data_IF_037005556795
#
_entry.id   IF_037005556795
#
_cell.length_a   1.000
_cell.length_b   1.000
_cell.length_c   1.000
_cell.angle_alpha   90.00
_cell.angle_beta   90.00
_cell.angle_gamma   90.00
#
_symmetry.space_group_name_H-M   'P 1'
#
loop_
_entity.id
_entity.type
_entity.pdbx_description
1 polymer ?
#
# COMPACT_ATOMS: atom_id res chain seq x y z
N UNK A 1 2.60 -21.26 31.57
CA UNK A 1 3.92 -21.82 30.48
C UNK A 1 4.47 -21.83 30.42
N UNK A 2 5.44 -22.91 29.38
CA UNK A 2 6.62 -23.46 29.32
C UNK A 2 7.11 -22.27 29.00
N UNK A 3 7.43 -21.38 27.92
CA UNK A 3 7.89 -20.30 27.80
C UNK A 3 7.44 -19.06 28.07
N UNK A 4 7.97 -18.25 28.82
CA UNK A 4 8.00 -17.03 29.33
C UNK A 4 9.36 -16.14 29.79
N UNK A 5 8.90 -15.14 29.00
CA UNK A 5 9.98 -14.32 29.11
C UNK A 5 11.15 -14.46 28.24
N UNK A 6 11.18 -15.13 26.97
CA UNK A 6 11.66 -15.93 26.53
C UNK A 6 11.55 -15.56 24.52
N UNK A 7 11.88 -15.29 23.87
CA UNK A 7 11.72 -15.35 22.27
C UNK A 7 12.60 -16.33 21.58
N UNK A 8 12.45 -17.64 21.01
CA UNK A 8 12.58 -18.25 20.34
C UNK A 8 12.28 -18.24 18.83
N UNK A 9 13.74 -18.14 18.36
CA UNK A 9 13.66 -17.91 16.62
C UNK A 9 13.70 -18.94 15.65
N UNK A 10 13.06 -19.35 14.83
CA UNK A 10 13.26 -19.63 13.67
C UNK A 10 14.21 -20.64 13.36
N UNK A 11 15.22 -19.98 13.72
CA UNK A 11 16.75 -20.86 13.87
C UNK A 11 17.12 -21.81 15.06
N UNK A 12 15.61 -22.01 16.17
CA UNK A 12 15.98 -22.21 17.61
C UNK A 12 16.87 -21.75 18.45
N UNK A 13 17.36 -20.50 18.18
CA UNK A 13 17.87 -19.41 19.08
C UNK A 13 17.15 -18.73 19.75
N UNK A 14 17.57 -18.91 21.19
CA UNK A 14 16.74 -18.45 22.35
C UNK A 14 17.54 -16.88 22.81
N UNK A 15 16.29 -15.81 22.86
CA UNK A 15 17.01 -14.82 23.26
C UNK A 15 16.18 -14.70 24.51
N UNK A 16 17.02 -14.54 25.49
CA UNK A 16 16.42 -14.35 27.00
C UNK A 16 15.87 -12.68 27.17
N UNK A 17 14.80 -12.52 27.87
CA UNK A 17 14.58 -11.22 28.09
C UNK A 17 15.71 -10.36 28.80
N UNK A 18 16.69 -10.51 29.87
CA UNK A 18 17.92 -10.35 30.22
C UNK A 18 19.01 -10.86 29.97
N UNK A 19 19.07 -10.21 28.29
CA UNK A 19 20.33 -10.28 27.96
C UNK A 19 21.09 -9.71 28.16
N UNK A 20 22.43 -10.27 28.04
CA UNK A 20 23.77 -9.26 28.69
C UNK A 20 23.52 -7.93 27.12
N UNK A 21 23.49 -8.51 26.06
CA UNK A 21 23.55 -8.02 24.39
C UNK A 21 22.13 -6.61 24.66
N UNK A 22 22.29 -5.68 24.89
CA UNK A 22 21.29 -4.31 25.97
C UNK A 22 20.77 -3.91 24.16
N UNK A 23 20.78 -3.88 23.04
CA UNK A 23 20.21 -3.51 22.46
C UNK A 23 19.18 -4.76 21.71
N UNK A 24 19.25 -5.85 21.58
CA UNK A 24 19.02 -7.49 21.29
C UNK A 24 18.01 -7.42 22.49
N UNK A 25 18.24 -7.22 23.86
CA UNK A 25 17.73 -7.45 25.08
C UNK A 25 16.77 -6.07 25.01
N UNK A 26 16.81 -5.24 24.87
CA UNK A 26 15.57 -3.89 24.63
C UNK A 26 14.56 -3.93 22.98
N UNK A 27 15.21 -4.39 22.48
CA UNK A 27 14.22 -5.21 21.57
C UNK A 27 13.24 -6.32 21.51
N UNK A 28 14.13 -7.15 22.23
CA UNK A 28 13.04 -8.28 23.03
C UNK A 28 12.10 -8.02 24.02
N UNK A 29 12.21 -7.18 24.80
CA UNK A 29 11.18 -6.69 25.94
C UNK A 29 10.32 -6.25 25.21
N UNK A 30 10.18 -5.27 24.46
CA UNK A 30 9.46 -4.68 23.07
C UNK A 30 8.54 -5.21 22.95
N UNK A 31 9.72 -6.53 21.73
CA UNK A 31 8.38 -7.35 21.19
C UNK A 31 7.55 -8.33 22.49
N UNK A 32 8.13 -8.71 23.70
CA UNK A 32 7.45 -9.79 24.83
C UNK A 32 6.32 -8.85 25.30
N UNK A 33 6.35 -7.46 25.46
CA UNK A 33 5.56 -6.48 26.15
C UNK A 33 4.23 -6.02 25.45
N UNK A 34 4.70 -5.53 23.96
CA UNK A 34 4.15 -5.38 23.59
C UNK A 34 3.27 -5.81 22.06
N UNK A 35 3.68 -6.83 21.83
CA UNK A 35 2.89 -8.18 21.09
C UNK A 35 2.66 -9.28 21.87
N UNK A 36 3.92 -10.17 22.56
CA UNK A 36 3.51 -11.18 22.87
C UNK A 36 2.69 -11.14 24.08
N UNK A 37 2.31 -10.40 24.86
CA UNK A 37 1.54 -10.02 26.17
C UNK A 37 0.23 -10.05 25.29
N UNK A 38 0.14 -8.67 25.20
CA UNK A 38 -1.32 -8.07 24.36
C UNK A 38 -1.81 -9.76 23.44
N UNK A 39 -0.97 -10.37 22.36
CA UNK A 39 -1.61 -11.52 21.89
C UNK A 39 -2.22 -12.35 22.75
N UNK A 40 -1.66 -12.74 23.83
CA UNK A 40 -1.82 -13.84 24.93
C UNK A 40 -3.43 -13.93 25.71
N UNK A 41 -2.93 -11.85 25.80
CA UNK A 41 -4.42 -11.33 26.73
C UNK A 41 -5.52 -11.38 26.01
N UNK A 42 -5.58 -10.96 24.59
CA UNK A 42 -6.74 -10.76 23.42
C UNK A 42 -6.96 -12.90 22.85
N UNK A 43 -6.04 -13.12 23.54
CA UNK A 43 -6.06 -14.96 23.08
C UNK A 43 -6.66 -15.25 21.63
N UNK A 44 -5.52 -14.32 20.96
CA UNK A 44 -5.37 -14.52 19.12
C UNK A 44 -5.64 -16.12 18.85
N UNK A 45 -6.29 -16.40 17.78
CA UNK A 45 -5.90 -17.35 17.20
C UNK A 45 -5.43 -17.71 15.80
N UNK A 46 -5.10 -19.13 15.07
CA UNK A 46 -4.25 -19.41 14.07
C UNK A 46 -4.76 -18.88 12.96
N UNK A 47 -6.05 -18.45 12.78
CA UNK A 47 -7.34 -17.48 11.58
C UNK A 47 -7.01 -16.14 11.39
N UNK A 48 -7.46 -15.96 13.04
CA UNK A 48 -7.22 -14.44 13.26
C UNK A 48 -5.71 -13.63 13.42
N UNK A 49 -4.22 -14.41 13.85
CA UNK A 49 -3.42 -14.30 13.54
C UNK A 49 -2.68 -14.41 11.64
N UNK A 50 -3.36 -15.40 11.25
CA UNK A 50 -3.45 -15.08 9.38
C UNK A 50 -3.91 -14.18 8.68
N UNK A 51 -4.74 -13.82 9.11
CA UNK A 51 -5.79 -12.80 8.69
C UNK A 51 -4.96 -11.53 9.29
N UNK A 52 -4.27 -11.09 10.28
CA UNK A 52 -3.35 -9.64 10.86
C UNK A 52 -1.96 -10.08 9.94
N UNK A 53 -1.44 -11.15 9.34
CA UNK A 53 -0.33 -11.44 8.63
C UNK A 53 -0.88 -11.24 6.85
N UNK A 54 -1.89 -11.69 6.61
CA UNK A 54 -2.40 -11.32 5.28
C UNK A 54 -2.69 -9.56 5.08
N UNK A 55 -3.23 -9.02 6.05
CA UNK A 55 -3.47 -7.76 6.09
C UNK A 55 -2.37 -6.56 5.98
N UNK A 56 -0.87 -7.11 6.80
CA UNK A 56 0.28 -6.90 6.60
C UNK A 56 0.78 -7.17 5.08
N UNK A 57 0.70 -8.05 5.11
CA UNK A 57 1.15 -8.26 3.46
C UNK A 57 0.66 -7.68 2.15
N UNK A 58 -0.75 -7.65 2.09
CA UNK A 58 -1.51 -6.85 1.20
C UNK A 58 -1.43 -5.55 1.07
N UNK A 59 0.03 -4.87 0.93
CA UNK A 59 0.52 -3.36 1.29
C UNK A 59 -0.01 -2.40 -0.39
N UNK A 60 -1.00 -1.88 -0.12
CA UNK A 60 -0.80 -0.92 -2.01
C UNK A 60 -0.33 -0.28 -1.56
N UNK A 61 0.86 0.60 -1.08
CA UNK A 61 1.47 1.49 -1.03
C UNK A 61 3.34 0.86 -1.35
N UNK A 62 3.30 -0.46 -1.42
CA UNK A 62 4.58 -1.00 -1.75
C UNK A 62 4.78 -0.77 -3.06
N UNK A 63 6.11 -0.50 -3.09
CA UNK A 63 6.83 -0.01 -4.19
C UNK A 63 7.03 -1.11 -4.97
N UNK A 64 6.93 -0.92 -6.24
CA UNK A 64 6.67 -1.69 -7.81
C UNK A 64 5.19 -3.09 -7.72
N UNK A 65 4.46 -1.89 -7.35
CA UNK A 65 3.09 -3.03 -7.61
C UNK A 65 2.61 -2.34 -8.66
N UNK A 66 2.39 -3.25 -10.04
CA UNK A 66 1.43 -3.54 -11.25
C UNK A 66 0.52 -2.70 -11.09
N UNK A 67 -0.50 -3.28 -10.37
CA UNK A 67 -2.11 -2.36 -9.36
C UNK A 67 -2.46 -2.23 -8.01
N UNK A 68 -2.12 -1.32 -7.54
CA UNK A 68 -2.02 -1.06 -6.41
C UNK A 68 -3.53 -1.32 -5.76
N UNK A 69 -4.46 -0.88 -6.65
CA UNK A 69 -5.94 -0.55 -6.28
C UNK A 69 -6.56 -2.31 -6.20
N UNK A 70 -6.02 -3.21 -6.93
CA UNK A 70 -6.47 -4.96 -6.68
C UNK A 70 -5.83 -5.08 -4.91
N UNK A 71 -4.69 -4.33 -5.22
CA UNK A 71 -3.31 -5.01 -3.65
C UNK A 71 -5.06 -4.46 -2.48
N UNK A 72 -5.03 -3.48 -2.69
CA UNK A 72 -6.06 -2.67 -1.50
C UNK A 72 -7.57 -3.18 -1.19
N UNK A 73 -7.92 -3.81 -2.69
CA UNK A 73 -9.36 -4.58 -2.68
C UNK A 73 -9.11 -5.87 -1.44
N UNK A 74 -8.00 -6.48 -2.26
CA UNK A 74 -7.59 -8.18 -1.46
C UNK A 74 -7.38 -7.79 0.39
N UNK A 75 -6.42 -6.46 0.46
CA UNK A 75 -6.49 -6.44 1.79
C UNK A 75 -7.84 -6.12 2.71
N UNK A 76 -8.97 -5.15 2.39
CA UNK A 76 -10.12 -5.04 2.48
C UNK A 76 -11.08 -6.31 2.55
N UNK A 77 -10.95 -7.24 1.65
CA UNK A 77 -11.59 -8.56 1.54
C UNK A 77 -11.06 -9.37 2.83
N UNK A 78 -9.99 -9.28 3.22
CA UNK A 78 -8.94 -9.80 3.91
C UNK A 78 -10.05 -9.33 5.44
N UNK A 79 -9.85 -7.68 5.43
CA UNK A 79 -10.26 -7.06 6.81
C UNK A 79 -11.75 -7.76 7.01
N UNK A 80 -12.71 -8.04 6.20
CA UNK A 80 -14.10 -8.54 6.11
C UNK A 80 -14.07 -9.79 6.31
N UNK A 81 -13.16 -10.87 5.36
CA UNK A 81 -13.07 -11.97 6.37
C UNK A 81 -12.91 -12.22 7.78
N UNK A 82 -12.06 -11.08 8.66
CA UNK A 82 -11.91 -11.24 10.09
C UNK A 82 -12.70 -10.58 10.60
N UNK A 83 -13.20 -9.97 10.30
CA UNK A 83 -14.68 -9.17 11.26
C UNK A 83 -16.29 -10.19 11.44
N UNK A 84 -16.60 -10.59 9.98
CA UNK A 84 -17.41 -11.75 9.78
C UNK A 84 -16.61 -13.24 11.00
N UNK A 85 -16.16 -13.47 10.52
CA UNK A 85 -15.02 -14.38 11.39
C UNK A 85 -15.03 -14.22 13.27
N UNK A 86 -15.03 -12.92 13.49
CA UNK A 86 -14.90 -12.33 14.86
C UNK A 86 -16.65 -12.81 15.29
N UNK A 87 -17.38 -11.98 14.24
CA UNK A 87 -19.12 -11.86 14.69
C UNK A 87 -19.46 -13.33 14.95
N UNK A 88 -19.49 -14.12 13.92
CA UNK A 88 -19.83 -15.64 14.31
C UNK A 88 -19.80 -16.15 15.88
N UNK A 89 -18.19 -15.67 16.25
CA UNK A 89 -17.92 -15.87 17.38
C UNK A 89 -18.72 -14.80 19.09
N UNK A 90 -19.70 -15.12 18.97
CA UNK A 90 -21.05 -14.47 19.89
C UNK A 90 -20.77 -14.00 21.13
N UNK A 91 -19.69 -14.41 21.59
CA UNK A 91 -19.38 -14.36 23.01
C UNK A 91 -18.48 -12.80 23.46
N UNK A 92 -17.49 -12.75 22.44
CA UNK A 92 -16.26 -11.78 22.84
C UNK A 92 -16.31 -10.78 21.36
N UNK A 93 -17.19 -10.55 20.69
CA UNK A 93 -17.15 -9.77 19.31
C UNK A 93 -16.96 -8.69 19.50
N UNK A 94 -17.42 -8.05 20.66
CA UNK A 94 -17.62 -6.19 20.72
C UNK A 94 -16.01 -5.84 20.56
N UNK A 95 -15.07 -4.76 19.97
CA UNK A 95 -13.90 -4.54 19.92
C UNK A 95 -13.19 -4.87 19.51
N UNK A 96 -13.12 -6.22 19.50
CA UNK A 96 -11.99 -7.13 19.21
C UNK A 96 -11.47 -7.14 17.73
N UNK A 97 -11.94 -6.59 16.87
CA UNK A 97 -11.39 -6.25 15.42
C UNK A 97 -10.42 -5.14 15.71
N UNK A 98 -11.27 -4.22 16.59
CA UNK A 98 -10.23 -2.96 16.78
C UNK A 98 -9.10 -3.77 17.63
N UNK A 99 -9.12 -3.97 18.25
CA UNK A 99 -8.19 -4.75 18.98
C UNK A 99 -6.86 -5.08 18.45
N UNK A 100 -7.51 -6.12 17.73
CA UNK A 100 -6.66 -7.18 16.59
C UNK A 100 -5.72 -6.45 15.79
N UNK A 101 -6.13 -4.58 15.10
CA UNK A 101 -5.75 -4.19 14.01
C UNK A 101 -5.04 -2.98 14.96
N UNK A 102 -5.27 -2.87 16.44
CA UNK A 102 -4.30 -1.80 17.09
C UNK A 102 -3.06 -2.36 17.60
N UNK A 103 -2.69 -3.69 17.31
CA UNK A 103 -1.00 -4.12 17.47
C UNK A 103 -0.37 -3.76 15.88
N UNK A 104 -0.90 -3.82 15.23
CA UNK A 104 -0.52 -3.07 14.04
C UNK A 104 0.67 -2.04 13.49
N UNK A 105 0.43 -0.82 14.36
CA UNK A 105 1.04 0.21 14.64
C UNK A 105 2.52 -0.17 15.60
N UNK A 106 2.17 -1.31 16.69
CA UNK A 106 3.20 -1.41 17.54
C UNK A 106 4.03 -2.30 16.51
N UNK A 107 3.32 -3.53 16.36
CA UNK A 107 4.35 -4.37 14.98
C UNK A 107 5.38 -3.46 14.20
N UNK A 108 4.37 -1.91 13.79
CA UNK A 108 5.43 -0.99 12.91
C UNK A 108 6.59 -0.26 13.21
N UNK A 109 6.69 -0.01 14.67
CA UNK A 109 7.17 0.43 15.28
C UNK A 109 8.51 -0.46 15.79
N UNK A 110 7.96 -1.74 16.03
CA UNK A 110 9.57 -2.52 16.45
C UNK A 110 10.08 -2.83 15.42
N UNK A 111 9.04 -2.93 14.11
CA UNK A 111 10.09 -3.54 12.57
C UNK A 111 11.28 -2.00 12.68
N UNK A 112 10.41 -1.08 12.44
CA UNK A 112 11.27 0.24 12.69
C UNK A 112 12.79 0.25 13.24
N UNK A 113 12.37 0.14 13.90
CA UNK A 113 13.44 0.34 15.22
C UNK A 113 14.31 -1.05 14.78
N UNK A 114 13.97 -2.21 14.52
CA UNK A 114 15.34 -2.87 14.11
C UNK A 114 15.63 -2.70 12.91
N UNK A 115 14.79 -2.57 11.70
CA UNK A 115 15.80 -1.91 10.86
C UNK A 115 16.53 -0.77 10.80
N UNK A 116 16.36 0.38 11.99
CA UNK A 116 17.44 1.42 11.97
C UNK A 116 18.99 0.63 12.78
N UNK A 117 18.71 0.04 13.44
CA UNK A 117 19.70 -0.94 14.30
C UNK A 117 20.68 -1.76 13.35
N UNK A 118 20.20 -2.60 12.34
CA UNK A 118 20.53 -2.85 10.98
C UNK A 118 21.06 -1.73 10.00
N UNK A 119 20.38 -0.73 10.08
CA UNK A 119 21.28 0.58 8.78
C UNK A 119 22.71 1.02 9.69
N UNK A 120 22.02 1.32 11.16
CA UNK A 120 23.51 1.96 12.27
C UNK A 120 24.83 0.45 11.88
N UNK A 121 24.49 -0.63 11.94
CA UNK A 121 25.49 -1.81 12.38
C UNK A 121 26.40 -1.61 10.74
N UNK A 122 25.61 -0.74 9.88
CA UNK A 122 26.06 -1.30 8.76
C UNK A 122 27.17 -0.34 8.05
N UNK A 123 26.50 1.33 8.67
CA UNK A 123 26.70 2.08 8.70
C UNK A 123 28.53 2.48 8.76
N UNK A 124 28.72 1.76 10.40
CA UNK A 124 29.39 1.60 11.09
C UNK A 124 30.65 0.12 10.21
N UNK A 125 30.58 -0.36 9.49
CA UNK A 125 31.31 -1.27 8.41
C UNK A 125 31.04 -2.60 9.95
N UNK A 126 30.53 -2.73 11.05
CA UNK A 126 30.70 -3.50 12.14
C UNK A 126 30.03 -4.85 11.27
N UNK A 127 29.24 -5.10 10.60
CA UNK A 127 29.38 -6.12 10.17
C UNK A 127 28.44 -6.27 8.92
N UNK A 128 29.19 -7.41 8.16
CA UNK A 128 28.84 -7.46 6.59
C UNK A 128 26.86 -8.13 6.23
N UNK A 129 26.50 -7.30 6.13
CA UNK A 129 25.02 -7.59 5.51
C UNK A 129 24.57 -8.19 4.16
N UNK A 130 24.48 -9.78 4.15
CA UNK A 130 23.80 -10.48 2.89
C UNK A 130 23.51 -9.57 1.77
N UNK A 131 23.59 -9.52 0.92
CA UNK A 131 22.73 -9.00 -0.59
C UNK A 131 21.12 -9.53 -0.13
N UNK A 132 20.85 -10.15 0.08
CA UNK A 132 19.34 -10.61 0.29
C UNK A 132 19.27 -10.03 1.70
N UNK A 133 19.27 -9.64 2.56
CA UNK A 133 18.69 -9.01 3.91
C UNK A 133 19.04 -7.27 3.56
N UNK A 134 19.66 -7.20 2.52
CA UNK A 134 19.90 -5.61 2.17
C UNK A 134 18.84 -5.49 1.33
N UNK A 135 18.59 -6.11 0.25
CA UNK A 135 17.32 -5.91 -0.80
C UNK A 135 16.01 -6.06 0.19
N UNK A 136 15.86 -6.87 0.74
CA UNK A 136 14.51 -6.80 1.71
C UNK A 136 14.07 -6.29 2.54
N UNK A 137 15.27 -5.94 3.14
CA UNK A 137 15.27 -4.68 4.74
C UNK A 137 15.26 -3.10 4.29
N UNK A 138 16.20 -2.58 3.51
CA UNK A 138 16.87 -1.66 3.40
C UNK A 138 16.13 -0.61 2.08
N UNK A 139 16.03 -1.92 0.63
CA UNK A 139 15.29 -1.57 -0.92
C UNK A 139 16.76 -2.27 -1.10
N UNK A 140 16.52 -2.90 -2.30
CA UNK A 140 17.65 -2.52 -3.17
C UNK A 140 18.11 -1.45 -3.66
N UNK A 141 19.33 -1.40 -4.38
CA UNK A 141 20.07 0.10 -4.63
C UNK A 141 19.69 -0.28 -6.23
N UNK A 142 18.06 0.48 -6.40
CA UNK A 142 18.10 0.41 -7.50
C UNK A 142 19.46 1.52 -8.57
N UNK A 143 20.49 0.56 -8.65
CA UNK A 143 21.04 1.02 -9.82
C UNK A 143 20.37 1.20 -11.28
N UNK A 144 19.36 2.20 -11.41
CA UNK A 144 19.02 2.48 -12.80
C UNK A 144 20.34 3.24 -13.11
N UNK A 145 21.10 2.51 -13.64
CA UNK A 145 22.48 2.97 -14.73
C UNK A 145 21.76 2.34 -16.04
N UNK A 146 20.66 3.59 -16.17
CA UNK A 146 20.61 3.46 -17.46
C UNK A 146 21.28 3.24 -18.49
N UNK A 147 21.88 2.05 -19.03
CA UNK A 147 22.80 1.94 -20.10
C UNK A 147 22.70 2.88 -21.22
N UNK A 148 22.66 3.98 -20.58
CA UNK A 148 23.64 5.09 -22.18
C UNK A 148 24.82 4.90 -22.50
N UNK A 149 24.97 3.71 -23.40
CA UNK A 149 26.33 3.22 -23.39
C UNK A 149 26.27 2.67 -25.17
N UNK A 150 26.10 3.84 -26.54
CA UNK A 150 26.61 3.54 -27.71
C UNK A 150 27.60 5.01 -28.03
N UNK A 151 28.91 4.31 -27.40
CA UNK A 151 30.04 5.40 -28.42
C UNK A 151 29.46 5.25 -29.64
N UNK A 152 29.04 6.32 -30.35
CA UNK A 152 28.92 6.18 -32.16
C UNK A 152 30.31 6.53 -32.78
N UNK A 153 30.18 5.18 -33.30
CA UNK A 153 31.90 5.70 -34.26
C UNK A 153 31.50 6.02 -35.52
N UNK A 154 32.41 6.97 -35.68
CA UNK A 154 31.92 7.61 -37.12
C UNK A 154 32.60 6.65 -38.69
N UNK A 155 31.50 5.89 -39.20
CA UNK A 155 32.01 5.06 -40.34
C UNK A 155 31.83 6.85 -41.09
N UNK A 156 33.37 6.40 -41.97
CA UNK A 156 33.43 7.37 -43.06
C UNK A 156 33.70 6.48 -44.32
N UNK A 157 32.76 6.75 -45.32
CA UNK A 157 32.60 6.38 -46.29
C UNK A 157 33.08 7.27 -47.96
N UNK A 158 33.92 7.00 -48.94
CA UNK A 158 34.50 7.82 -49.54
C UNK A 158 33.63 7.24 -51.16
N UNK A 159 33.43 8.35 -51.60
CA UNK A 159 32.82 8.35 -53.04
C UNK A 159 34.03 8.31 -54.49
N UNK A 160 33.39 7.21 -55.55
CA UNK A 160 34.44 6.80 -56.13
C UNK A 160 35.05 7.92 -57.41
N UNK A 161 34.08 9.66 -57.45
CA UNK A 161 33.94 9.32 -58.46
C UNK A 161 34.82 11.16 -58.84
N UNK A 162 34.47 11.65 -56.95
CA UNK A 162 34.82 13.16 -57.09
C UNK A 162 35.95 13.77 -55.91
N UNK A 163 36.31 12.10 -54.87
CA UNK A 163 37.23 12.16 -54.53
C UNK A 163 37.43 13.36 -52.57
N UNK A 164 35.86 13.75 -52.49
CA UNK A 164 35.40 14.65 -51.74
C UNK A 164 34.95 13.78 -50.45
N UNK A 165 35.78 13.98 -49.15
CA UNK A 165 34.85 13.59 -47.92
C UNK A 165 33.57 14.05 -47.20
N UNK A 166 32.71 13.70 -47.13
CA UNK A 166 31.63 14.41 -46.92
C UNK A 166 31.35 13.40 -45.54
N UNK A 167 30.54 14.34 -44.56
CA UNK A 167 30.61 14.30 -43.02
C UNK A 167 28.69 14.58 -42.93
N UNK A 168 28.43 13.24 -42.49
CA UNK A 168 26.71 12.91 -42.49
C UNK A 168 26.53 13.20 -41.00
N UNK A 169 26.09 14.11 -40.33
CA UNK A 169 25.64 14.36 -39.19
C UNK A 169 24.48 13.34 -38.97
N UNK A 170 23.83 13.04 -37.64
CA UNK A 170 22.90 12.28 -37.60
C UNK A 170 21.22 12.76 -37.68
N UNK A 171 20.62 11.88 -38.52
CA UNK A 171 19.19 12.81 -39.14
C UNK A 171 18.23 12.92 -38.08
N UNK A 172 17.85 13.83 -37.29
CA UNK A 172 17.06 14.14 -36.26
C UNK A 172 15.79 13.17 -36.99
N UNK A 173 14.86 12.48 -36.27
CA UNK A 173 13.47 11.62 -36.95
C UNK A 173 12.61 12.69 -36.10
N UNK A 174 11.56 13.01 -37.48
CA UNK A 174 11.10 13.94 -38.06
C UNK A 174 9.48 13.62 -37.34
N UNK A 175 8.84 13.77 -36.64
CA UNK A 175 7.47 13.10 -36.30
C UNK A 175 6.90 13.15 -37.37
N UNK A 176 6.34 12.59 -38.50
CA UNK A 176 5.57 13.05 -39.42
C UNK A 176 3.64 12.73 -39.12
N UNK A 177 3.62 13.88 -38.86
CA UNK A 177 1.86 13.75 -39.13
C UNK A 177 1.15 13.54 -40.24
N UNK A 178 0.14 12.71 -40.25
CA UNK A 178 -0.83 12.54 -41.69
C UNK A 178 -1.59 13.54 -41.61
N UNK A 179 -1.70 14.36 -43.05
CA UNK A 179 -2.98 14.60 -43.52
C UNK A 179 -3.07 15.18 -44.66
N UNK A 180 -4.25 14.15 -45.45
CA UNK A 180 -4.54 13.81 -46.57
C UNK A 180 -5.80 14.67 -46.40
N UNK A 181 -5.73 16.34 -47.91
CA UNK A 181 -6.85 16.73 -48.29
C UNK A 181 -8.15 16.46 -48.18
N UNK A 182 -9.24 17.71 -47.89
CA UNK A 182 -10.39 18.10 -47.86
C UNK A 182 -10.67 18.06 -49.90
N UNK A 183 -11.99 17.83 -50.37
CA UNK A 183 -12.80 18.93 -50.78
C UNK A 183 -13.86 18.95 -50.42
N UNK A 184 -14.39 20.70 -50.43
CA UNK A 184 -15.97 21.13 -50.69
C UNK A 184 -16.88 20.75 -49.71
N UNK A 185 -17.78 21.85 -49.24
CA UNK A 185 -19.07 22.00 -48.80
C UNK A 185 -19.91 22.71 -49.84
N UNK A 186 -21.77 22.21 -49.35
CA UNK A 186 -22.46 23.28 -49.46
C UNK A 186 -23.30 23.04 -48.15
N UNK A 187 -23.44 24.11 -47.38
CA UNK A 187 -25.16 24.02 -46.12
C UNK A 187 -25.95 24.95 -46.85
N UNK A 188 -27.20 25.14 -45.82
CA UNK A 188 -27.58 24.67 -44.73
C UNK A 188 -29.41 24.20 -45.30
N UNK A 189 -30.02 23.56 -44.16
CA UNK A 189 -31.54 24.14 -43.51
C UNK A 189 -32.06 23.39 -42.89
N UNK A 190 -32.69 23.49 -41.72
CA UNK A 190 -33.71 23.07 -40.64
C UNK A 190 -35.00 23.13 -40.70
N UNK A 191 -36.04 22.99 -40.20
CA UNK A 191 -36.41 21.96 -39.14
C UNK A 191 -38.14 21.46 -39.12
N UNK A 192 -38.35 20.37 -38.44
CA UNK A 192 -39.47 19.52 -38.33
C UNK A 192 -39.09 18.47 -37.00
N UNK A 193 -39.51 18.89 -35.60
CA UNK A 193 -41.26 18.50 -35.10
C UNK A 193 -41.56 17.11 -34.80
N UNK A 194 -41.82 16.49 -33.79
CA UNK A 194 -42.69 17.26 -32.44
C UNK A 194 -42.65 15.81 -31.88
N UNK A 195 -43.76 16.43 -30.51
CA UNK A 195 -44.11 16.19 -29.11
C UNK A 195 -43.31 15.09 -28.10
N UNK A 196 -43.39 16.24 -27.07
CA UNK A 196 -44.48 15.74 -25.85
C UNK A 196 -44.68 14.67 -25.31
N UNK A 197 -44.92 14.45 -23.68
CA UNK A 197 -45.33 15.68 -23.23
C UNK A 197 -43.49 15.89 -22.23
N UNK A 198 -43.74 16.67 -20.90
CA UNK A 198 -44.93 17.75 -20.39
C UNK A 198 -46.06 17.83 -19.35
N UNK A 199 -45.40 17.35 -18.18
CA UNK A 199 -46.20 17.77 -16.84
C UNK A 199 -45.15 18.48 -15.72
N UNK A 200 -45.89 19.71 -15.44
CA UNK A 200 -45.35 20.49 -14.52
C UNK A 200 -46.44 21.08 -13.45
N UNK A 201 -45.97 22.04 -12.76
CA UNK A 201 -46.55 22.18 -11.24
C UNK A 201 -47.28 21.68 -10.28
N UNK A 202 -47.96 22.18 -9.13
CA UNK A 202 -47.67 22.97 -8.11
C UNK A 202 -47.30 22.66 -6.72
N UNK A 203 -46.64 23.04 -5.76
CA UNK A 203 -46.77 24.17 -5.39
C UNK A 203 -47.51 24.41 -3.93
N UNK A 204 -47.10 25.32 -2.84
CA UNK A 204 -47.23 25.59 -1.34
C UNK A 204 -48.70 25.08 -0.63
N UNK A 205 -48.66 24.37 0.76
CA UNK A 205 -48.76 25.38 1.97
C UNK A 205 -48.36 24.77 3.22
N UNK A 206 -48.34 25.72 3.88
CA UNK A 206 -47.66 25.87 5.28
C UNK A 206 -48.67 26.42 6.13
N UNK A 207 -48.45 25.23 7.72
CA UNK A 207 -48.73 25.80 9.08
C UNK A 207 -49.30 24.37 9.97
N UNK A 208 -47.95 24.39 10.77
CA UNK A 208 -47.69 24.91 12.59
C UNK A 208 -48.67 24.24 13.11
N UNK A 209 -48.62 23.92 14.49
CA UNK A 209 -49.19 23.83 15.52
C UNK A 209 -50.38 22.63 15.94
N UNK A 210 -50.39 21.61 16.90
CA UNK A 210 -49.57 21.49 17.85
C UNK A 210 -49.75 20.36 18.98
N UNK A 211 -48.66 20.22 19.89
CA UNK A 211 -49.10 19.60 22.13
C UNK A 211 -49.22 18.06 21.57
N UNK A 212 -48.04 17.33 22.13
CA UNK A 212 -48.96 16.38 22.93
C UNK A 212 -47.60 15.91 23.64
N UNK A 213 -47.93 16.26 25.33
CA UNK A 213 -46.78 16.05 26.48
C UNK A 213 -47.88 15.69 27.70
N UNK A 214 -47.81 14.60 27.88
CA UNK A 214 -48.46 14.51 28.83
C UNK A 214 -47.80 14.21 30.65
N UNK A 215 -48.57 14.23 31.15
CA UNK A 215 -47.64 14.50 32.67
C UNK A 215 -48.37 13.95 33.68
N UNK A 216 -48.23 12.77 34.30
CA UNK A 216 -48.52 11.98 35.59
C UNK A 216 -47.26 10.90 35.90
N UNK A 217 -46.97 11.23 36.76
CA UNK A 217 -47.10 11.90 38.67
C UNK A 217 -47.58 10.05 39.24
N UNK A 218 -46.16 9.54 39.41
CA UNK A 218 -46.43 9.43 40.93
C UNK A 218 -45.36 8.36 41.57
N UNK A 219 -43.82 8.66 42.96
CA UNK A 219 -44.75 8.66 44.21
C UNK A 219 -45.36 7.61 44.51
N UNK A 220 -44.78 6.67 45.39
CA UNK A 220 -43.40 6.52 46.87
C UNK A 220 -42.59 5.79 46.69
#
# INVERSE_FOLDING_TARGET
MVYKDILLLGNNYIIQRNSCEVEISRVANRVLDELVRPFQEIQIDDNEYACLKAIVFFDPDAKGLSDPVKIKNMRFQVQLSLEDYINDRQYDSRGRFGELLLLLPTLQSITWQMIEQIQFVKLFGMVKIDNLLQEMLLGGASNDVSHVHHPMHPHLSQDPLTGQTILLGPMSTLVHTDQISTPETPLPSPPQGSGQEQYKIAANQASVISHQSLSKQKQL
#
